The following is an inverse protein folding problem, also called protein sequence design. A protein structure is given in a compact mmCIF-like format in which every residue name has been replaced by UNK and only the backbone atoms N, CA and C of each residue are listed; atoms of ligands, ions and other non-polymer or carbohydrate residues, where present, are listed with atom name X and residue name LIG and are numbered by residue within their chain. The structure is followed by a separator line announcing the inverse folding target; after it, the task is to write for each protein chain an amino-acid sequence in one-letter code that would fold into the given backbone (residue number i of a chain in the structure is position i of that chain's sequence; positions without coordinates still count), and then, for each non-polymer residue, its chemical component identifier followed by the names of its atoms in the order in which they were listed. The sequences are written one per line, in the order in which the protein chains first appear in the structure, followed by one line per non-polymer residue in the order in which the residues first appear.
data_IF_962496673792
#
_entry.id   IF_962496673792
#
_cell.length_a   1.000
_cell.length_b   1.000
_cell.length_c   1.000
_cell.angle_alpha   90.00
_cell.angle_beta   90.00
_cell.angle_gamma   90.00
#
_symmetry.space_group_name_H-M   'P 1'
#
loop_
_entity.id
_entity.type
_entity.pdbx_description
1 polymer ?
#
# COMPACT_ATOMS: atom_id res chain seq x y z
N UNK A 1 -5.65 6.40 -39.91
CA UNK A 1 -4.93 7.03 -38.78
C UNK A 1 -3.86 7.31 -38.57
N UNK A 2 -3.46 8.08 -37.78
CA UNK A 2 -1.71 8.37 -38.30
C UNK A 2 -1.60 7.84 -36.77
N UNK A 3 -0.48 6.86 -36.57
CA UNK A 3 0.08 6.80 -35.45
C UNK A 3 1.18 7.64 -35.13
N UNK A 4 0.99 9.11 -34.82
CA UNK A 4 1.78 9.68 -34.28
C UNK A 4 1.17 11.11 -33.56
N UNK A 5 0.84 10.11 -32.31
CA UNK A 5 0.30 11.60 -30.92
C UNK A 5 1.66 10.73 -30.62
N UNK A 6 3.01 11.97 -30.29
CA UNK A 6 4.15 12.29 -29.63
C UNK A 6 3.37 12.16 -28.03
N UNK A 7 4.07 11.17 -27.91
CA UNK A 7 4.35 11.11 -26.56
C UNK A 7 4.55 11.98 -25.44
N UNK A 8 3.91 13.14 -24.86
CA UNK A 8 4.65 14.76 -24.30
C UNK A 8 5.10 13.52 -22.87
N UNK A 9 6.56 13.33 -22.89
CA UNK A 9 6.85 13.15 -21.42
C UNK A 9 6.91 14.24 -20.50
N UNK A 10 5.86 15.84 -20.79
CA UNK A 10 5.81 16.23 -19.51
C UNK A 10 4.37 16.03 -19.17
N UNK A 11 3.28 14.93 -19.99
CA UNK A 11 2.46 15.13 -19.71
C UNK A 11 1.89 13.94 -18.77
N UNK A 12 2.97 12.91 -18.25
CA UNK A 12 3.81 12.21 -16.90
C UNK A 12 3.71 12.70 -15.61
N UNK A 13 3.89 14.50 -16.17
CA UNK A 13 4.19 14.99 -14.46
C UNK A 13 3.04 15.83 -14.07
N UNK A 14 1.63 15.81 -14.80
CA UNK A 14 0.34 16.25 -14.70
C UNK A 14 -0.41 15.59 -13.82
N UNK A 15 0.08 14.21 -13.87
CA UNK A 15 -0.36 13.21 -12.77
C UNK A 15 -0.32 13.62 -10.72
N UNK A 16 -1.35 14.62 -10.81
CA UNK A 16 -1.43 15.04 -9.49
C UNK A 16 -2.16 14.09 -8.52
N UNK A 17 -1.17 13.44 -7.80
CA UNK A 17 -1.32 12.77 -6.56
C UNK A 17 -2.09 13.31 -5.41
N UNK A 18 -3.27 13.37 -5.40
CA UNK A 18 -3.61 14.68 -4.32
C UNK A 18 -4.48 13.60 -3.22
N UNK A 19 -4.05 14.00 -2.11
CA UNK A 19 -4.57 13.66 -0.65
C UNK A 19 -4.74 14.77 -0.04
N UNK A 20 -6.09 14.69 0.47
CA UNK A 20 -6.58 15.70 1.54
C UNK A 20 -7.34 15.36 2.82
N UNK A 21 -7.10 15.49 3.76
CA UNK A 21 -7.75 15.52 4.84
C UNK A 21 -9.17 17.13 5.06
N UNK A 22 -10.00 16.26 4.88
CA UNK A 22 -11.07 16.85 4.67
C UNK A 22 -11.39 17.90 5.91
N UNK A 23 -11.67 16.74 6.72
CA UNK A 23 -11.83 17.08 8.29
C UNK A 23 -11.49 15.54 9.05
N UNK A 24 -12.00 15.86 10.36
CA UNK A 24 -11.66 14.94 11.15
C UNK A 24 -12.53 13.66 11.04
N UNK A 25 -13.48 13.10 9.98
CA UNK A 25 -13.98 12.10 9.12
C UNK A 25 -13.90 12.10 8.42
N UNK A 26 -13.28 12.79 7.17
CA UNK A 26 -13.24 12.78 5.88
C UNK A 26 -12.13 12.95 5.46
N UNK A 27 -11.50 11.98 4.32
CA UNK A 27 -10.17 12.42 3.65
C UNK A 27 -11.02 11.75 2.13
N UNK A 28 -10.14 12.74 1.60
CA UNK A 28 -10.15 12.51 -0.24
C UNK A 28 -8.75 12.18 -0.85
N UNK A 29 -8.84 11.57 -1.53
CA UNK A 29 -7.82 11.76 -2.76
C UNK A 29 -7.52 11.33 -3.89
N UNK A 30 -7.07 11.79 -5.20
CA UNK A 30 -7.27 10.91 -6.22
C UNK A 30 -5.99 9.84 -7.09
N UNK A 31 -6.17 9.74 -7.94
CA UNK A 31 -5.12 8.87 -8.61
C UNK A 31 -5.92 8.70 -10.08
N UNK A 32 -4.88 9.08 -11.27
CA UNK A 32 -5.28 9.14 -12.19
C UNK A 32 -4.46 7.95 -13.08
N UNK A 33 -4.85 6.99 -13.87
CA UNK A 33 -4.58 5.96 -14.22
C UNK A 33 -4.65 6.09 -15.78
N UNK A 34 -5.11 6.92 -15.95
CA UNK A 34 -5.12 7.16 -17.22
C UNK A 34 -4.29 7.02 -18.96
N UNK A 35 -3.94 6.72 -19.82
CA UNK A 35 -2.40 6.67 -21.03
C UNK A 35 -1.89 5.75 -20.29
N UNK A 36 -2.07 5.05 -18.82
CA UNK A 36 -0.70 3.74 -18.40
C UNK A 36 -1.07 2.35 -19.81
N UNK A 37 -0.39 2.72 -20.83
CA UNK A 37 -0.27 1.41 -21.87
C UNK A 37 0.91 0.61 -21.21
N UNK A 38 1.50 0.61 -20.07
CA UNK A 38 2.88 -0.62 -19.68
C UNK A 38 1.94 -1.30 -18.66
N UNK A 39 1.91 -2.81 -18.85
CA UNK A 39 1.61 -3.75 -18.24
C UNK A 39 2.97 -3.96 -17.04
N UNK A 40 3.71 -3.84 -17.42
CA UNK A 40 4.91 -3.93 -16.79
C UNK A 40 5.36 -3.02 -15.18
N UNK A 41 4.71 -1.78 -15.92
CA UNK A 41 4.82 -0.27 -14.53
C UNK A 41 3.17 -0.28 -14.28
N UNK A 42 2.61 -0.49 -13.53
CA UNK A 42 1.06 -0.71 -13.27
C UNK A 42 1.38 1.10 -12.52
N UNK A 43 0.39 1.87 -12.95
CA UNK A 43 -0.21 3.38 -12.30
C UNK A 43 -0.93 2.98 -10.74
N UNK A 44 -0.39 2.58 -9.86
CA UNK A 44 -1.35 2.60 -8.86
C UNK A 44 -0.95 3.43 -7.91
N UNK A 45 -2.00 4.13 -7.38
CA UNK A 45 -1.69 5.25 -6.33
C UNK A 45 -2.35 4.46 -4.45
N UNK A 46 -1.83 4.10 -3.87
CA UNK A 46 -2.16 3.97 -2.41
C UNK A 46 -1.99 4.77 -1.16
N UNK A 47 -3.06 5.01 -0.42
CA UNK A 47 -3.17 5.84 0.78
C UNK A 47 -3.60 4.70 2.02
N UNK A 48 -2.45 5.17 3.02
CA UNK A 48 -3.01 4.35 4.51
C UNK A 48 -3.54 5.97 5.10
N UNK A 49 -4.65 5.15 5.98
CA UNK A 49 -5.62 6.07 6.66
C UNK A 49 -5.61 5.40 7.90
N UNK A 50 -5.42 5.72 9.02
CA UNK A 50 -5.88 5.84 10.97
C UNK A 50 -7.46 6.28 10.82
N UNK A 51 -7.82 4.86 11.46
CA UNK A 51 -9.38 5.09 11.67
C UNK A 51 -9.17 5.08 13.17
N UNK A 52 -9.90 5.51 13.63
CA UNK A 52 -10.11 5.36 15.48
C UNK A 52 -11.47 4.80 15.60
N UNK A 53 -12.42 3.91 15.98
CA UNK A 53 -13.89 3.68 16.08
C UNK A 53 -13.77 2.22 17.25
N UNK A 54 -15.00 2.15 17.16
CA UNK A 54 -15.79 0.29 17.52
C UNK A 54 -15.29 -0.56 16.41
N UNK A 55 -15.73 -1.27 16.89
CA UNK A 55 -15.67 -2.92 15.42
C UNK A 55 -17.26 -2.58 15.20
N UNK A 56 -18.19 -1.42 15.36
CA UNK A 56 -19.54 -1.52 14.26
C UNK A 56 -19.20 0.02 13.91
N UNK A 57 -18.21 0.87 13.92
CA UNK A 57 -18.06 1.94 13.28
C UNK A 57 -18.35 1.44 11.46
N UNK A 58 -18.67 2.05 10.72
CA UNK A 58 -18.87 2.37 9.56
C UNK A 58 -18.24 2.60 8.99
N UNK A 59 -17.22 2.27 7.74
CA UNK A 59 -16.30 3.21 6.93
C UNK A 59 -17.16 3.06 5.48
N UNK A 60 -17.40 4.46 4.68
CA UNK A 60 -17.67 4.52 3.63
C UNK A 60 -16.99 5.12 2.33
N UNK A 61 -16.61 4.25 1.66
CA UNK A 61 -15.71 4.30 0.86
C UNK A 61 -16.10 4.57 -0.74
N UNK A 62 -16.19 6.26 -1.27
CA UNK A 62 -16.47 6.73 -2.86
C UNK A 62 -15.47 6.68 -3.51
N UNK A 63 -15.55 5.71 -4.65
CA UNK A 63 -14.68 5.49 -5.21
C UNK A 63 -15.52 5.67 -6.96
N UNK A 64 -15.37 7.10 -7.12
CA UNK A 64 -15.69 7.37 -8.76
C UNK A 64 -17.25 7.38 -8.53
N UNK A 65 -18.22 6.89 -8.76
CA UNK A 65 -19.24 7.38 -8.84
C UNK A 65 -20.54 5.72 -7.88
N UNK A 66 -19.44 5.18 -7.44
CA UNK A 66 -19.18 3.88 -7.15
C UNK A 66 -18.96 3.90 -5.25
N UNK A 67 -20.53 3.95 -4.42
CA UNK A 67 -20.13 3.55 -3.07
C UNK A 67 -20.20 2.31 -2.49
N UNK A 68 -19.23 2.33 -1.44
CA UNK A 68 -18.90 1.12 -0.80
C UNK A 68 -19.57 1.26 0.68
N UNK A 69 -19.48 0.40 1.93
CA UNK A 69 -19.46 0.76 3.01
C UNK A 69 -18.59 -0.57 4.06
N UNK A 70 -18.04 -0.49 4.80
CA UNK A 70 -17.54 -1.48 5.45
C UNK A 70 -17.84 -1.28 6.81
N UNK A 71 -17.73 -1.96 7.61
CA UNK A 71 -17.70 -2.10 9.40
C UNK A 71 -15.99 -2.09 9.30
N UNK A 72 -15.59 -1.70 10.85
CA UNK A 72 -13.91 -1.91 10.76
C UNK A 72 -13.43 -3.59 11.32
N UNK A 73 -14.73 -4.26 11.98
CA UNK A 73 -14.23 -5.44 12.22
C UNK A 73 -14.33 -6.14 11.02
N UNK A 74 -15.39 -5.81 9.77
CA UNK A 74 -15.50 -6.88 8.49
C UNK A 74 -13.76 -6.24 7.70
N UNK A 75 -13.43 -5.22 7.80
CA UNK A 75 -11.83 -5.43 7.81
C UNK A 75 -10.70 -5.80 8.24
N UNK A 76 -11.03 -5.77 9.52
CA UNK A 76 -10.04 -6.80 10.09
C UNK A 76 -9.97 -8.12 9.75
N UNK A 77 -11.52 -8.73 9.26
CA UNK A 77 -11.66 -9.77 9.32
C UNK A 77 -11.38 -10.36 7.58
N UNK A 78 -11.08 -9.34 6.51
CA UNK A 78 -10.49 -9.46 5.09
C UNK A 78 -10.65 -8.42 4.90
N UNK A 79 -10.07 -8.12 3.28
CA UNK A 79 -10.00 -6.84 2.47
C UNK A 79 -11.18 -7.13 1.36
N UNK A 80 -10.84 -6.26 0.42
CA UNK A 80 -11.99 -5.99 -0.76
C UNK A 80 -11.38 -5.73 -2.08
N UNK A 81 -11.49 -6.66 -3.32
CA UNK A 81 -10.79 -5.97 -4.64
C UNK A 81 -12.42 -5.93 -5.46
N UNK A 82 -12.38 -5.03 -6.50
CA UNK A 82 -12.91 -5.10 -7.60
C UNK A 82 -12.90 -4.26 -8.57
N UNK A 83 -13.25 -4.77 -9.85
CA UNK A 83 -13.43 -3.67 -10.96
C UNK A 83 -14.39 -2.69 -10.92
N UNK A 84 -14.58 -0.95 -10.88
CA UNK A 84 -15.20 -0.51 -11.45
C UNK A 84 -16.46 -0.79 -12.65
N UNK A 85 -16.00 -1.44 -13.36
CA UNK A 85 -17.11 -1.35 -14.74
C UNK A 85 -16.93 -3.16 -15.07
N UNK A 86 -15.91 -3.36 -16.04
CA UNK A 86 -15.29 -4.25 -16.60
C UNK A 86 -14.28 -4.90 -16.15
N UNK A 87 -13.75 -5.99 -16.86
CA UNK A 87 -12.65 -6.78 -16.81
C UNK A 87 -11.67 -6.06 -17.14
N UNK A 88 -11.33 -4.72 -17.89
CA UNK A 88 -9.95 -4.32 -18.38
C UNK A 88 -10.14 -2.34 -17.43
N UNK A 89 -11.18 -2.79 -16.66
CA UNK A 89 -11.51 -1.08 -16.26
C UNK A 89 -10.56 -0.93 -14.87
N UNK A 90 -10.66 0.08 -14.69
CA UNK A 90 -10.08 0.70 -13.15
C UNK A 90 -10.65 -0.36 -12.26
N UNK A 91 -9.38 -0.47 -11.15
CA UNK A 91 -9.64 -1.74 -10.47
C UNK A 91 -9.28 -0.93 -8.66
N UNK A 92 -10.04 -1.34 -7.66
CA UNK A 92 -9.57 -0.91 -6.36
C UNK A 92 -9.25 -1.59 -5.60
N UNK A 93 -8.24 -1.80 -4.59
CA UNK A 93 -8.08 -3.11 -3.77
C UNK A 93 -7.93 -2.23 -1.91
N UNK A 94 -8.68 -2.61 -0.98
CA UNK A 94 -8.99 -2.15 0.25
C UNK A 94 -8.30 -3.45 0.90
N UNK A 95 -7.12 -3.31 1.50
CA UNK A 95 -6.43 -4.18 2.29
C UNK A 95 -7.34 -4.52 3.56
N UNK A 96 -6.69 -5.58 3.79
CA UNK A 96 -7.24 -5.98 5.45
C UNK A 96 -6.65 -4.85 6.38
N UNK A 97 -7.43 -4.15 7.19
CA UNK A 97 -7.13 -3.71 7.82
C UNK A 97 -6.38 -4.17 9.34
N UNK A 98 -5.32 -3.13 9.70
CA UNK A 98 -4.22 -3.72 10.96
C UNK A 98 -4.30 -2.86 12.32
N UNK A 99 -4.88 -3.58 13.27
CA UNK A 99 -4.80 -3.22 14.94
C UNK A 99 -3.54 -2.35 15.14
N UNK A 100 -3.89 -1.10 15.50
CA UNK A 100 -2.95 -0.70 16.18
C UNK A 100 -1.52 -1.38 17.18
N UNK A 101 -1.78 -2.33 17.74
CA UNK A 101 -1.47 -2.58 18.52
C UNK A 101 -0.63 -3.61 17.73
N UNK A 102 -0.66 -4.09 16.82
CA UNK A 102 0.08 -4.99 15.63
C UNK A 102 1.01 -4.06 14.44
N UNK A 103 0.43 -2.62 14.15
CA UNK A 103 1.33 -1.97 13.39
C UNK A 103 2.68 -2.23 13.46
N UNK A 104 3.13 -2.00 14.51
CA UNK A 104 4.59 -1.80 14.76
C UNK A 104 5.58 -2.59 15.96
N UNK A 105 6.55 -3.73 16.13
CA UNK A 105 7.07 -4.69 16.65
C UNK A 105 8.12 -4.27 17.21
N UNK A 106 9.19 -4.43 18.10
CA UNK A 106 10.13 -4.42 18.55
C UNK A 106 10.83 -6.05 18.44
N UNK A 107 12.11 -6.20 17.49
CA UNK A 107 12.60 -7.17 17.57
C UNK A 107 13.93 -7.63 18.15
N UNK A 108 14.36 -7.94 19.39
CA UNK A 108 15.74 -8.28 19.88
C UNK A 108 15.78 -9.54 19.78
N UNK A 109 17.23 -9.93 19.26
CA UNK A 109 17.80 -10.85 18.36
C UNK A 109 19.11 -11.56 19.05
N UNK A 110 19.66 -11.94 19.71
CA UNK A 110 20.44 -12.62 20.48
C UNK A 110 21.60 -13.75 19.58
N UNK A 111 22.78 -13.77 19.20
CA UNK A 111 23.54 -14.89 18.64
C UNK A 111 24.52 -15.37 19.81
N UNK A 112 23.67 -16.50 20.23
CA UNK A 112 24.59 -16.93 21.82
C UNK A 112 25.54 -18.27 21.17
N UNK A 113 25.88 -17.98 19.97
CA UNK A 113 26.85 -19.08 19.64
C UNK A 113 27.10 -18.83 18.07
N UNK A 114 27.81 -17.88 18.17
CA UNK A 114 28.45 -17.32 16.78
C UNK A 114 29.54 -18.94 16.44
N UNK A 115 29.11 -18.77 15.28
CA UNK A 115 30.24 -20.10 14.47
C UNK A 115 31.55 -19.81 13.86
N UNK A 116 31.77 -18.07 13.44
CA UNK A 116 32.78 -17.83 12.96
C UNK A 116 33.46 -16.65 13.80
N UNK A 117 35.15 -16.62 13.12
CA UNK A 117 35.02 -14.98 14.09
C UNK A 117 34.76 -14.09 13.32
N UNK A 118 34.29 -13.72 11.85
CA UNK A 118 33.38 -13.17 11.70
C UNK A 118 31.54 -13.33 11.13
N UNK A 119 30.74 -12.94 11.85
CA UNK A 119 29.43 -13.61 11.32
C UNK A 119 28.56 -12.17 10.78
N UNK A 120 27.65 -12.47 9.39
CA UNK A 120 27.23 -11.59 8.95
C UNK A 120 25.42 -11.84 8.82
N UNK A 121 25.02 -10.32 9.52
CA UNK A 121 23.62 -10.92 9.87
C UNK A 121 22.59 -9.54 8.93
N UNK A 122 21.54 -10.49 8.08
CA UNK A 122 20.49 -10.12 7.01
C UNK A 122 19.29 -9.77 7.61
N UNK A 123 18.84 -8.49 7.99
CA UNK A 123 17.32 -8.70 8.08
C UNK A 123 16.68 -8.36 6.55
N UNK A 124 15.45 -9.15 6.55
CA UNK A 124 14.46 -9.17 5.92
C UNK A 124 13.09 -8.97 6.36
N UNK A 125 12.31 -8.05 5.76
CA UNK A 125 10.94 -8.11 6.23
C UNK A 125 10.04 -8.39 4.96
N UNK A 126 9.23 -9.30 5.03
CA UNK A 126 7.97 -9.36 4.12
C UNK A 126 6.70 -8.79 4.65
N UNK A 127 5.96 -8.15 3.94
CA UNK A 127 4.78 -8.23 4.21
C UNK A 127 3.70 -8.67 3.03
N UNK A 128 2.34 -9.38 3.63
CA UNK A 128 1.49 -10.18 3.38
C UNK A 128 1.52 -9.22 1.90
N UNK A 129 1.25 -8.07 1.59
CA UNK A 129 0.63 -7.25 0.28
C UNK A 129 2.05 -7.53 -0.62
N UNK A 130 2.89 -8.26 -0.56
CA UNK A 130 4.37 -8.41 -1.26
C UNK A 130 5.30 -7.30 -1.37
N UNK A 131 5.30 -6.62 -0.16
CA UNK A 131 6.61 -5.28 -0.03
C UNK A 131 7.57 -6.36 0.65
N UNK A 132 9.13 -5.75 0.35
CA UNK A 132 9.72 -6.23 1.11
C UNK A 132 10.47 -4.81 1.43
N UNK A 133 11.56 -4.90 2.76
CA UNK A 133 12.28 -4.45 3.18
C UNK A 133 13.12 -4.89 3.33
N UNK A 134 14.83 -4.52 3.05
CA UNK A 134 16.12 -5.13 3.26
C UNK A 134 16.86 -4.05 4.19
N UNK A 135 17.55 -4.17 5.18
CA UNK A 135 18.27 -3.91 5.39
C UNK A 135 19.62 -3.85 5.55
N UNK A 136 21.07 -3.20 5.22
CA UNK A 136 22.09 -3.59 4.90
C UNK A 136 22.94 -4.16 6.11
N UNK A 137 23.12 -5.68 5.60
CA UNK A 137 24.27 -6.47 6.35
C UNK A 137 25.69 -5.95 7.46
N UNK A 138 25.10 -6.47 8.59
CA UNK A 138 25.89 -6.43 9.63
C UNK A 138 27.10 -7.26 9.51
N UNK A 139 28.16 -6.76 9.83
CA UNK A 139 29.27 -7.15 10.40
C UNK A 139 29.43 -7.93 11.64
N UNK A 140 29.26 -8.70 12.22
CA UNK A 140 29.68 -8.96 13.93
C UNK A 140 31.09 -9.47 14.20
N UNK A 141 32.34 -9.18 14.32
CA UNK A 141 33.01 -10.19 15.05
C UNK A 141 33.18 -10.48 16.44
N UNK A 142 33.25 -11.68 16.68
CA UNK A 142 33.48 -12.63 17.83
C UNK A 142 34.45 -12.24 18.78
N UNK A 143 33.85 -11.21 20.08
CA UNK A 143 35.26 -11.29 21.19
C UNK A 143 35.81 -12.44 21.48
#
# INVERSE_FOLDING_TARGET
PSADESYDENSINDIETFSELKNSQEFAWRCDTVGNKSTLHPCTSSVVVKVKGDLNTQITYQLNDKTYTATIKDLLAYGYTNHMEYYHSQAFKIYKAVPETRYTFDLDLEDINPENEWDVYHLEVAQKNRQWAYVSPIYAKKE
#
